data_IF_829559252314
#
_entry.id   IF_829559252314
#
_cell.length_a   1.000
_cell.length_b   1.000
_cell.length_c   1.000
_cell.angle_alpha   90.00
_cell.angle_beta   90.00
_cell.angle_gamma   90.00
#
_symmetry.space_group_name_H-M   'P 1'
#
loop_
_entity.id
_entity.type
_entity.pdbx_description
1 polymer ?
#
# COMPACT_ATOMS: atom_id res chain seq x y z
N UNK A 1 9.74 16.41 -13.99
CA UNK A 1 8.86 16.03 -14.84
C UNK A 1 9.19 14.63 -14.70
N UNK A 2 7.80 14.11 -13.90
CA UNK A 2 8.08 13.17 -13.06
C UNK A 2 6.37 12.56 -13.51
N UNK A 3 6.93 11.38 -14.43
CA UNK A 3 5.73 10.55 -15.06
C UNK A 3 4.62 10.04 -13.54
N UNK A 4 3.44 10.50 -13.62
CA UNK A 4 2.40 10.39 -12.88
C UNK A 4 2.54 8.84 -11.85
N UNK A 5 2.96 7.90 -13.10
CA UNK A 5 2.80 6.60 -12.67
C UNK A 5 4.07 6.04 -12.18
N UNK A 6 5.13 6.91 -12.24
CA UNK A 6 6.04 6.60 -11.76
C UNK A 6 6.09 6.72 -10.09
N UNK A 7 5.61 8.13 -9.95
CA UNK A 7 5.31 8.54 -8.44
C UNK A 7 3.96 7.99 -7.55
N UNK A 8 3.23 7.36 -8.30
CA UNK A 8 2.06 6.37 -7.88
C UNK A 8 3.20 4.93 -7.69
N UNK A 9 3.64 4.37 -8.54
CA UNK A 9 4.85 3.08 -7.82
C UNK A 9 5.53 3.31 -6.46
N UNK A 10 5.93 4.23 -6.58
CA UNK A 10 7.15 5.00 -5.50
C UNK A 10 6.30 5.34 -4.12
N UNK A 11 5.17 5.98 -4.41
CA UNK A 11 4.00 6.25 -3.14
C UNK A 11 3.47 4.47 -2.46
N UNK A 12 3.06 3.51 -3.62
CA UNK A 12 2.92 2.53 -3.18
C UNK A 12 3.99 1.21 -2.58
N UNK A 13 4.82 1.69 -2.82
CA UNK A 13 5.94 1.15 -2.06
C UNK A 13 5.96 1.37 -0.86
N UNK A 14 5.92 2.75 -0.64
CA UNK A 14 6.34 2.96 0.88
C UNK A 14 4.92 2.93 1.64
N UNK A 15 3.63 2.50 1.00
CA UNK A 15 2.61 2.13 1.78
C UNK A 15 3.00 0.58 2.14
N UNK A 16 3.06 -0.28 1.31
CA UNK A 16 3.98 -1.29 1.24
C UNK A 16 4.63 -1.71 2.82
N UNK A 17 5.73 -0.57 2.59
CA UNK A 17 6.82 -0.55 3.61
C UNK A 17 6.08 -0.44 4.67
N UNK A 18 4.94 0.34 4.74
CA UNK A 18 4.52 0.86 6.11
C UNK A 18 3.77 -0.15 6.69
N UNK A 19 3.00 -0.87 5.81
CA UNK A 19 2.06 -1.65 6.31
C UNK A 19 2.82 -3.09 6.81
N UNK A 20 3.90 -3.66 6.48
CA UNK A 20 5.11 -4.32 7.04
C UNK A 20 5.58 -3.88 8.34
N UNK A 21 6.19 -2.54 8.35
CA UNK A 21 6.61 -2.40 9.06
C UNK A 21 5.68 -2.19 11.10
N UNK A 22 4.37 -1.57 10.44
CA UNK A 22 3.08 -2.12 11.24
C UNK A 22 2.88 -3.77 11.88
N UNK A 23 3.12 -4.49 10.67
CA UNK A 23 2.70 -5.64 11.13
C UNK A 23 4.24 -6.60 11.91
N UNK A 24 5.34 -6.52 11.91
CA UNK A 24 6.18 -6.96 11.67
C UNK A 24 7.11 -6.43 13.22
N UNK A 25 7.17 -5.64 12.97
CA UNK A 25 7.87 -4.04 13.82
C UNK A 25 6.75 -3.82 15.12
N UNK A 26 5.89 -3.17 14.54
CA UNK A 26 4.95 -2.40 15.72
C UNK A 26 3.63 -3.68 16.92
N UNK A 27 3.30 -4.27 15.96
CA UNK A 27 2.52 -5.88 16.52
C UNK A 27 3.13 -6.56 16.97
N UNK A 28 4.71 -7.20 16.79
CA UNK A 28 5.77 -7.57 17.48
C UNK A 28 5.84 -7.34 19.07
N UNK A 29 6.68 -6.28 18.62
CA UNK A 29 6.74 -5.55 19.63
C UNK A 29 5.51 -5.32 21.06
N UNK A 30 4.59 -4.62 20.58
CA UNK A 30 3.13 -4.75 21.48
C UNK A 30 2.90 -6.08 22.06
N UNK A 31 2.94 -7.34 21.72
CA UNK A 31 3.22 -8.65 21.66
C UNK A 31 3.77 -9.57 23.02
N UNK A 32 5.37 -8.79 22.61
CA UNK A 32 6.06 -8.97 23.47
C UNK A 32 6.17 -8.62 24.97
N UNK A 33 5.72 -7.25 25.29
CA UNK A 33 6.19 -6.37 26.16
C UNK A 33 4.15 -6.99 27.20
N UNK A 34 3.28 -7.45 26.46
CA UNK A 34 2.33 -8.35 26.59
C UNK A 34 2.92 -9.52 27.56
N UNK A 35 3.54 -10.04 27.04
CA UNK A 35 4.49 -11.76 27.11
C UNK A 35 5.38 -11.52 28.39
N UNK A 36 6.07 -10.46 28.63
CA UNK A 36 6.94 -9.55 29.44
C UNK A 36 6.27 -9.54 30.74
N UNK A 37 4.82 -9.37 30.56
CA UNK A 37 3.76 -8.45 31.57
C UNK A 37 4.45 -6.97 31.97
N UNK A 38 5.36 -6.39 30.95
CA UNK A 38 5.73 -4.72 31.08
C UNK A 38 4.55 -4.08 30.72
N UNK A 39 4.38 -2.90 31.28
CA UNK A 39 3.50 -2.02 30.80
C UNK A 39 3.37 -1.47 29.53
N UNK A 40 2.96 -1.66 28.66
CA UNK A 40 3.38 -0.88 27.06
C UNK A 40 1.96 0.02 26.79
N UNK A 41 2.45 1.30 26.87
CA UNK A 41 1.59 2.25 26.19
C UNK A 41 1.00 2.00 25.12
N UNK A 42 -0.07 1.41 24.53
CA UNK A 42 -0.62 1.60 23.07
C UNK A 42 -0.10 2.54 22.13
N UNK A 43 0.14 2.00 21.14
CA UNK A 43 0.50 3.30 19.88
C UNK A 43 -0.53 3.26 19.67
N UNK A 44 -1.81 4.31 18.87
CA UNK A 44 -2.71 4.33 17.95
C UNK A 44 -1.72 4.17 16.81
N UNK A 45 -1.93 3.85 15.59
CA UNK A 45 -1.46 3.83 14.15
C UNK A 45 -3.28 3.74 13.48
N UNK A 46 -2.42 4.93 12.13
CA UNK A 46 -3.32 4.47 10.84
C UNK A 46 -2.96 3.17 10.38
N UNK A 47 -3.68 2.61 10.18
CA UNK A 47 -3.92 0.93 9.50
C UNK A 47 -4.10 1.47 7.79
N UNK A 48 -2.99 1.34 7.13
CA UNK A 48 -2.57 1.40 5.45
C UNK A 48 -3.36 0.41 4.94
N UNK A 49 -3.59 -0.74 5.31
CA UNK A 49 -3.81 -1.69 4.65
C UNK A 49 -5.15 -1.57 3.70
N UNK A 50 -5.96 -0.88 4.06
CA UNK A 50 -6.82 -0.63 3.23
C UNK A 50 -6.96 0.08 1.85
N UNK A 51 -5.83 0.96 1.83
CA UNK A 51 -4.98 1.61 0.88
C UNK A 51 -3.94 0.57 0.06
N UNK A 52 -3.48 -0.11 0.79
CA UNK A 52 -2.59 -1.65 -0.21
C UNK A 52 -3.39 -2.41 -0.74
N UNK A 53 -4.84 -2.82 -0.21
CA UNK A 53 -5.57 -3.61 -0.88
C UNK A 53 -6.27 -2.60 -2.00
N UNK A 54 -6.66 -1.65 -1.38
CA UNK A 54 -7.13 -0.80 -2.85
C UNK A 54 -6.41 -1.19 -4.08
N UNK A 55 -4.89 -0.89 -4.02
CA UNK A 55 -4.01 -1.26 -5.52
C UNK A 55 -4.06 -2.65 -5.61
N UNK A 56 -3.95 -3.43 -5.03
CA UNK A 56 -4.05 -5.03 -5.00
C UNK A 56 -4.69 -5.79 -5.53
N UNK A 57 -6.76 -5.29 -4.93
CA UNK A 57 -7.82 -6.25 -5.34
C UNK A 57 -7.37 -6.87 -6.72
N UNK A 58 -7.61 -8.15 -6.64
CA UNK A 58 -7.45 -9.07 -7.84
C UNK A 58 -8.95 -8.39 -8.77
N UNK A 59 -8.29 -7.96 -10.19
CA UNK A 59 -9.31 -7.86 -10.97
C UNK A 59 -9.90 -6.30 -10.69
N UNK A 60 -10.15 -5.57 -9.97
CA UNK A 60 -10.66 -4.36 -9.68
C UNK A 60 -10.21 -3.31 -8.56
N UNK A 61 -8.86 -3.88 -8.71
CA UNK A 61 -7.68 -2.81 -7.89
C UNK A 61 -6.99 -2.04 -9.15
N UNK A 62 -6.11 -1.08 -8.84
CA UNK A 62 -5.78 -0.03 -9.36
C UNK A 62 -4.61 -0.63 -10.51
N UNK A 63 -3.86 -1.80 -9.95
CA UNK A 63 -2.60 -2.64 -10.76
C UNK A 63 -3.68 -3.08 -11.72
N UNK A 64 -4.59 -3.49 -11.32
CA UNK A 64 -5.74 -4.53 -12.48
C UNK A 64 -6.23 -4.28 -13.57
N UNK A 65 -7.04 -2.39 -12.99
CA UNK A 65 -7.45 -1.78 -14.35
C UNK A 65 -6.52 -0.74 -15.22
N UNK A 66 -4.98 -0.84 -14.54
CA UNK A 66 -4.07 -0.41 -15.41
C UNK A 66 -3.64 -1.29 -16.49
N UNK A 67 -3.54 -2.71 -15.97
CA UNK A 67 -2.98 -4.22 -17.19
C UNK A 67 -4.20 -4.21 -17.56
N UNK A 68 -5.37 -4.12 -17.35
CA UNK A 68 -6.38 -4.04 -18.27
C UNK A 68 -6.29 -3.10 -19.53
N UNK A 69 -5.76 -2.05 -19.23
CA UNK A 69 -6.53 -0.69 -19.84
C UNK A 69 -5.24 -0.95 -21.12
N UNK A 70 -3.82 -1.62 -20.92
CA UNK A 70 -2.54 -2.09 -21.51
C UNK A 70 -3.10 -2.87 -22.30
N UNK A 71 -4.01 -4.00 -22.04
CA UNK A 71 -4.48 -4.40 -23.19
C UNK A 71 -5.33 -4.42 -24.14
N UNK A 72 -6.17 -3.31 -23.65
CA UNK A 72 -7.48 -2.87 -24.89
C UNK A 72 -7.26 -2.04 -26.03
N UNK A 73 -7.26 -2.38 -26.90
CA UNK A 73 -6.89 -2.33 -28.28
C UNK A 73 -8.04 -1.03 -28.75
N UNK A 74 -8.01 0.26 -27.87
CA UNK A 74 -8.92 1.24 -27.82
C UNK A 74 -8.03 2.82 -28.48
N UNK A 75 -8.93 3.65 -29.17
CA UNK A 75 -7.89 4.66 -29.38
C UNK A 75 -6.92 5.55 -28.06
N UNK A 76 -5.26 5.60 -28.23
CA UNK A 76 -5.02 5.78 -27.36
C UNK A 76 -4.55 7.35 -27.18
N UNK A 77 -5.40 7.77 -26.20
CA UNK A 77 -5.80 8.71 -25.45
C UNK A 77 -4.84 9.29 -24.92
N UNK A 78 -3.43 9.35 -25.27
CA UNK A 78 -2.27 10.03 -24.68
C UNK A 78 -1.92 11.03 -25.23
N UNK A 79 -3.17 12.28 -24.56
CA UNK A 79 -3.16 13.32 -23.89
C UNK A 79 -2.67 13.33 -22.95
N UNK A 80 -1.66 13.47 -22.37
CA UNK A 80 -0.84 13.74 -21.10
C UNK A 80 0.64 14.44 -21.86
N UNK A 81 0.23 16.07 -22.46
CA UNK A 81 1.14 17.37 -21.38
C UNK A 81 0.31 18.57 -21.81
#
# INVERSE_FOLDING_TARGET
>A
MDCGFEQFCINYCNEKLQQLFIELVLNQEQEEYKREGIQWQQIDFFNNKEICDLVEIPRTGILAILDEACYTIGPINDKVC
#
